data_IF_043497948591
#
_entry.id   IF_043497948591
#
_cell.length_a   1.000
_cell.length_b   1.000
_cell.length_c   1.000
_cell.angle_alpha   90.00
_cell.angle_beta   90.00
_cell.angle_gamma   90.00
#
_symmetry.space_group_name_H-M   'P 1'
#
loop_
_entity.id
_entity.type
_entity.pdbx_description
1 polymer ?
#
# COMPACT_ATOMS: atom_id res chain seq x y z
N UNK A 1 14.55 6.27 -14.59
CA UNK A 1 14.66 6.97 -13.15
C UNK A 1 13.45 6.07 -12.48
N UNK A 2 14.26 5.26 -11.60
CA UNK A 2 13.18 3.87 -10.69
C UNK A 2 11.93 5.07 -9.76
N UNK A 3 11.10 4.92 -9.51
CA UNK A 3 10.45 5.42 -8.31
C UNK A 3 9.68 4.90 -7.30
N UNK A 4 9.02 3.52 -7.61
CA UNK A 4 9.26 2.44 -6.72
C UNK A 4 8.44 1.25 -7.33
N UNK A 5 7.38 0.77 -6.63
CA UNK A 5 6.99 -0.58 -7.25
C UNK A 5 5.71 -0.81 -6.63
N UNK A 6 4.41 -1.41 -7.11
CA UNK A 6 3.29 -2.36 -6.23
C UNK A 6 3.51 -3.52 -7.00
N UNK A 7 3.85 -4.42 -5.74
CA UNK A 7 3.97 -6.08 -6.29
C UNK A 7 5.54 -5.88 -7.36
N UNK A 8 4.87 -7.03 -8.29
CA UNK A 8 5.39 -6.66 -9.26
C UNK A 8 5.19 -5.37 -10.51
N UNK A 9 4.27 -4.86 -10.40
CA UNK A 9 4.15 -3.64 -11.29
C UNK A 9 4.91 -2.34 -10.81
N UNK A 10 5.86 -2.19 -11.68
CA UNK A 10 7.39 -1.38 -11.08
C UNK A 10 6.92 0.09 -11.98
N UNK A 11 6.69 1.47 -10.96
CA UNK A 11 6.83 2.63 -11.36
C UNK A 11 8.34 2.90 -11.87
N UNK A 12 8.06 3.84 -13.46
CA UNK A 12 9.60 4.31 -13.64
C UNK A 12 9.24 4.90 -14.40
N UNK A 13 10.10 6.33 -15.42
CA UNK A 13 10.27 7.48 -15.84
C UNK A 13 11.46 6.73 -16.67
N UNK A 14 11.26 6.72 -17.67
CA UNK A 14 12.45 6.90 -19.00
C UNK A 14 12.09 7.35 -20.20
N UNK A 15 12.73 7.80 -21.44
CA UNK A 15 12.41 8.68 -22.68
C UNK A 15 11.48 7.61 -23.21
N UNK A 16 11.43 6.24 -23.11
CA UNK A 16 10.78 6.03 -24.06
C UNK A 16 9.63 4.73 -23.34
N UNK A 17 9.39 4.68 -21.98
CA UNK A 17 8.73 3.72 -21.20
C UNK A 17 8.37 4.48 -20.02
N UNK A 18 7.77 4.98 -19.78
CA UNK A 18 6.89 5.49 -18.27
C UNK A 18 5.71 5.37 -17.64
N UNK A 19 5.48 4.46 -16.82
CA UNK A 19 4.46 4.20 -15.31
C UNK A 19 4.58 4.85 -14.68
N UNK A 20 3.86 5.80 -14.00
CA UNK A 20 3.74 6.79 -12.87
C UNK A 20 2.23 6.21 -12.05
N UNK A 21 2.69 6.85 -11.00
CA UNK A 21 2.00 6.86 -10.01
C UNK A 21 1.29 8.30 -9.45
N UNK A 22 0.42 9.16 -9.37
CA UNK A 22 0.43 10.11 -9.24
C UNK A 22 -0.78 10.20 -8.26
N UNK A 23 -1.60 11.37 -7.55
CA UNK A 23 -2.60 11.52 -6.70
C UNK A 23 -2.64 10.53 -5.54
N UNK A 24 -1.08 10.83 -4.97
CA UNK A 24 -1.27 9.67 -3.84
C UNK A 24 -1.76 10.37 -2.19
N UNK A 25 -2.85 9.52 -2.27
CA UNK A 25 -3.39 10.44 -0.93
C UNK A 25 -3.41 9.33 0.19
N UNK A 26 -3.00 9.80 1.18
CA UNK A 26 -2.34 8.98 2.54
C UNK A 26 -3.63 8.75 3.84
N UNK A 27 -4.47 7.99 4.43
CA UNK A 27 -5.04 8.74 4.93
C UNK A 27 -5.71 7.40 6.12
N UNK A 28 -5.07 7.87 7.46
CA UNK A 28 -5.76 6.62 8.50
C UNK A 28 -6.04 7.74 9.61
N UNK A 29 -6.93 6.59 10.46
CA UNK A 29 -7.81 7.16 12.21
C UNK A 29 -7.00 6.33 13.33
N UNK A 30 -7.58 6.73 14.53
CA UNK A 30 -7.56 6.51 15.69
C UNK A 30 -8.80 5.71 16.30
N UNK A 31 -8.85 4.54 16.59
CA UNK A 31 -10.17 4.02 17.42
C UNK A 31 -10.30 4.52 18.79
N UNK A 32 -11.40 5.09 18.96
CA UNK A 32 -11.86 5.88 20.32
C UNK A 32 -13.22 5.40 20.43
N UNK A 33 -13.33 4.12 21.69
CA UNK A 33 -14.41 4.09 22.38
C UNK A 33 -14.57 5.37 23.28
N UNK A 34 -16.42 5.50 23.00
CA UNK A 34 -16.88 6.77 24.32
C UNK A 34 -17.64 5.55 25.06
N UNK A 35 -17.66 6.22 26.47
CA UNK A 35 -18.27 5.53 27.51
C UNK A 35 -19.32 6.86 27.95
N UNK A 36 -20.75 6.29 27.60
CA UNK A 36 -21.01 7.31 28.39
C UNK A 36 -21.70 7.47 29.59
N UNK A 37 -21.67 7.90 30.35
CA UNK A 37 -22.13 8.33 31.64
C UNK A 37 -23.28 9.16 32.24
N UNK A 38 -23.80 9.22 33.30
CA UNK A 38 -24.60 9.48 33.82
C UNK A 38 -24.90 11.09 34.33
N UNK A 39 -24.98 12.34 33.23
CA UNK A 39 -25.36 13.28 33.83
C UNK A 39 -23.82 14.21 33.46
N UNK A 40 -22.99 13.14 33.18
CA UNK A 40 -21.79 13.76 32.85
C UNK A 40 -21.43 13.57 31.33
N UNK A 41 -20.11 14.24 30.90
CA UNK A 41 -19.70 13.98 29.81
C UNK A 41 -19.55 13.05 29.21
N UNK A 42 -19.40 12.01 28.27
CA UNK A 42 -19.00 11.25 28.16
C UNK A 42 -17.49 10.99 28.21
N UNK A 43 -16.78 9.63 28.97
CA UNK A 43 -15.10 9.84 28.10
C UNK A 43 -15.09 9.06 27.32
N UNK A 44 -13.91 8.88 26.63
CA UNK A 44 -13.18 8.48 25.20
C UNK A 44 -11.93 7.72 25.96
N UNK A 45 -11.96 6.27 25.13
CA UNK A 45 -11.01 5.62 25.90
C UNK A 45 -10.41 5.45 24.42
N UNK A 46 -9.00 5.30 24.26
CA UNK A 46 -8.20 4.92 23.16
C UNK A 46 -8.15 3.42 22.96
N UNK A 47 -8.39 2.85 21.53
CA UNK A 47 -8.25 1.58 21.17
C UNK A 47 -7.46 1.15 20.53
N UNK A 48 -6.65 1.91 19.97
CA UNK A 48 -5.46 2.14 19.05
C UNK A 48 -5.42 2.58 18.23
N UNK A 49 -4.72 2.30 16.90
CA UNK A 49 -4.41 2.83 15.33
C UNK A 49 -5.54 2.08 14.86
N UNK A 50 -6.26 2.36 14.10
CA UNK A 50 -7.04 1.73 13.04
C UNK A 50 -5.76 1.63 11.70
N UNK A 51 -6.56 0.61 10.98
CA UNK A 51 -5.54 0.36 9.05
C UNK A 51 -5.58 1.59 8.20
N UNK A 52 -4.65 1.77 7.97
CA UNK A 52 -4.34 2.66 6.83
C UNK A 52 -4.69 2.69 5.67
N UNK A 53 -5.48 3.92 5.02
CA UNK A 53 -5.82 3.89 3.29
C UNK A 53 -5.34 4.20 2.45
N UNK A 54 -4.72 4.23 1.50
CA UNK A 54 -3.88 5.04 0.66
C UNK A 54 -5.00 4.92 -1.21
N UNK A 55 -5.35 5.94 -1.26
CA UNK A 55 -5.91 6.10 -3.18
C UNK A 55 -4.67 6.78 -3.99
N UNK A 56 -4.27 5.87 -5.05
CA UNK A 56 -3.89 6.53 -5.87
C UNK A 56 -4.12 6.16 -7.23
N UNK A 57 -3.44 7.15 -8.68
CA UNK A 57 -4.00 7.01 -9.75
C UNK A 57 -2.55 6.67 -10.51
N UNK A 58 -2.86 5.76 -11.61
CA UNK A 58 -1.98 5.14 -12.36
C UNK A 58 -2.53 5.51 -13.89
N UNK A 59 -1.42 5.82 -14.66
CA UNK A 59 -1.80 6.23 -15.81
C UNK A 59 -0.86 5.27 -16.92
N UNK A 60 -1.67 4.69 -17.00
CA UNK A 60 -0.97 3.21 -18.11
C UNK A 60 -1.22 3.72 -19.95
N UNK A 61 -0.20 3.91 -20.66
CA UNK A 61 -0.36 4.53 -22.03
C UNK A 61 0.20 3.75 -22.51
N UNK A 62 0.01 3.20 -23.86
CA UNK A 62 0.62 2.38 -25.09
C UNK A 62 1.55 3.50 -25.61
N UNK A 63 1.48 4.90 -25.72
CA UNK A 63 2.03 5.97 -26.37
C UNK A 63 3.98 5.80 -25.47
N UNK A 64 3.58 5.39 -24.13
CA UNK A 64 4.67 5.39 -23.30
C UNK A 64 5.22 3.75 -23.05
N UNK A 65 4.66 3.24 -24.08
CA UNK A 65 5.76 1.77 -24.20
C UNK A 65 5.30 0.94 -22.94
N UNK A 66 3.91 0.96 -22.43
CA UNK A 66 3.07 0.06 -21.18
C UNK A 66 2.04 -0.52 -22.25
N UNK A 67 1.88 -2.04 -21.51
CA UNK A 67 0.30 -2.39 -21.95
C UNK A 67 -0.84 -2.41 -21.30
N UNK A 68 -1.51 -1.12 -21.63
CA UNK A 68 -2.28 -1.27 -20.73
C UNK A 68 -3.41 -2.74 -20.13
N UNK A 69 -3.76 -3.23 -21.47
CA UNK A 69 -5.02 -4.47 -20.75
C UNK A 69 -4.05 -5.25 -20.13
N UNK A 70 -2.60 -5.50 -20.44
CA UNK A 70 -1.76 -6.77 -19.53
C UNK A 70 -1.88 -6.45 -18.04
N UNK A 71 -1.60 -5.00 -18.01
CA UNK A 71 -1.60 -4.09 -16.36
C UNK A 71 -2.34 -4.28 -15.41
N UNK A 72 -3.92 -3.84 -16.56
CA UNK A 72 -4.68 -3.83 -15.66
C UNK A 72 -5.48 -5.10 -15.37
N UNK A 73 -5.14 -5.89 -16.65
CA UNK A 73 -5.36 -7.37 -15.97
C UNK A 73 -5.14 -7.60 -14.45
N UNK A 74 -3.29 -7.39 -14.73
CA UNK A 74 -2.75 -8.37 -13.65
C UNK A 74 -3.50 -7.34 -12.55
N UNK A 75 -4.02 -5.94 -12.37
CA UNK A 75 -4.32 -5.82 -11.04
C UNK A 75 -5.44 -6.29 -10.65
N UNK A 76 -6.49 -6.17 -11.59
CA UNK A 76 -7.95 -6.91 -11.40
C UNK A 76 -7.33 -8.30 -10.78
N UNK A 77 -6.93 -8.93 -10.80
CA UNK A 77 -6.29 -10.25 -10.48
C UNK A 77 -5.60 -10.41 -9.28
N UNK A 78 -5.27 -9.04 -8.73
CA UNK A 78 -4.73 -8.88 -7.55
C UNK A 78 -6.01 -8.57 -6.69
N UNK A 79 -6.80 -7.61 -7.19
CA UNK A 79 -7.95 -7.35 -6.27
C UNK A 79 -9.06 -8.82 -6.08
N UNK A 80 -9.35 -9.72 -7.08
CA UNK A 80 -10.15 -10.50 -6.95
C UNK A 80 -9.44 -11.83 -6.22
N UNK A 81 -7.97 -11.78 -6.24
CA UNK A 81 -7.61 -13.15 -5.54
C UNK A 81 -7.37 -12.11 -4.12
N UNK A 82 -7.59 -11.18 -3.84
CA UNK A 82 -7.08 -10.70 -2.09
C UNK A 82 -5.71 -10.89 -2.02
N UNK A 83 -4.78 -10.38 -3.08
CA UNK A 83 -3.45 -10.27 -2.83
C UNK A 83 -3.10 -9.71 -1.90
N UNK A 84 -1.92 -9.65 -1.25
CA UNK A 84 -1.22 -8.68 -0.24
C UNK A 84 0.38 -8.05 -0.82
N UNK A 85 -0.07 -7.04 -1.08
CA UNK A 85 0.98 -6.37 -2.39
C UNK A 85 1.91 -5.24 -1.22
N UNK A 86 3.21 -5.66 -1.63
CA UNK A 86 4.02 -4.25 -0.86
C UNK A 86 3.54 -3.14 -1.86
N UNK A 87 4.37 -2.32 -1.28
CA UNK A 87 3.91 -0.85 -1.81
C UNK A 87 5.38 0.01 -1.27
N UNK A 88 5.88 0.63 -2.23
CA UNK A 88 6.99 1.42 -1.87
C UNK A 88 7.17 2.54 -3.32
N UNK A 89 7.52 3.29 -2.64
CA UNK A 89 7.95 4.59 -3.32
C UNK A 89 9.15 5.20 -2.57
N UNK A 90 9.97 6.04 -3.79
CA UNK A 90 11.27 6.47 -3.51
C UNK A 90 12.07 5.87 -2.85
N UNK A 91 12.42 4.32 -2.97
CA UNK A 91 13.06 3.63 -2.11
C UNK A 91 12.38 3.04 -0.78
N UNK A 92 11.07 3.41 -0.28
CA UNK A 92 10.70 3.74 1.14
C UNK A 92 9.48 2.78 1.11
N UNK A 93 9.00 1.52 1.68
CA UNK A 93 7.98 1.06 1.93
C UNK A 93 7.00 2.23 2.81
N UNK A 94 5.84 2.30 1.83
CA UNK A 94 4.77 3.33 1.75
C UNK A 94 4.32 3.16 3.54
N UNK A 95 3.91 2.06 3.98
CA UNK A 95 3.91 1.88 5.26
C UNK A 95 5.14 0.39 6.11
N UNK A 96 4.50 0.00 7.28
CA UNK A 96 4.96 -1.05 7.79
C UNK A 96 4.79 -2.49 7.22
N UNK A 97 3.47 -2.29 7.10
CA UNK A 97 2.60 -3.29 6.71
C UNK A 97 2.48 -3.24 5.16
N UNK A 98 1.77 -4.37 4.49
CA UNK A 98 1.75 -4.53 3.02
C UNK A 98 0.31 -3.97 2.71
N UNK A 99 -0.59 -3.95 1.74
CA UNK A 99 -1.72 -3.44 1.03
C UNK A 99 -2.54 -4.53 0.80
N UNK A 100 -3.52 -3.97 0.50
CA UNK A 100 -4.75 -4.99 -0.70
C UNK A 100 -5.64 -4.35 -1.20
N UNK A 101 -5.84 -4.14 -2.29
CA UNK A 101 -6.55 -3.71 -3.14
C UNK A 101 -7.91 -3.82 -2.98
N UNK A 102 -8.72 -2.82 -2.63
CA UNK A 102 -10.41 -2.82 -1.93
C UNK A 102 -11.17 -2.45 -2.59
N UNK A 103 -10.75 -1.65 -4.15
CA UNK A 103 -11.42 -1.22 -4.96
C UNK A 103 -10.65 -0.25 -6.09
N UNK A 104 -11.00 -1.34 -7.42
CA UNK A 104 -10.52 0.34 -8.46
C UNK A 104 -10.97 0.52 -9.11
N UNK A 105 -11.16 1.56 -9.87
CA UNK A 105 -11.50 2.05 -11.29
C UNK A 105 -10.97 2.26 -12.49
N UNK A 106 -11.33 2.17 -13.63
CA UNK A 106 -10.74 2.45 -14.98
C UNK A 106 -11.39 3.12 -15.61
N UNK A 107 -10.61 4.03 -16.14
CA UNK A 107 -11.34 5.48 -16.84
C UNK A 107 -10.80 5.21 -18.01
N UNK A 108 -11.11 4.60 -19.14
CA UNK A 108 -10.50 4.52 -20.89
C UNK A 108 -10.51 6.20 -21.30
N UNK A 109 -9.11 6.58 -21.44
CA UNK A 109 -9.01 7.82 -21.63
C UNK A 109 -8.95 7.96 -23.46
N UNK A 110 -8.39 6.34 -24.02
CA UNK A 110 -7.78 7.21 -25.49
C UNK A 110 -7.99 5.06 -26.22
N UNK A 111 -9.26 5.03 -26.77
CA UNK A 111 -8.98 3.90 -27.72
C UNK A 111 -9.16 4.22 -29.29
N UNK A 112 -8.40 2.92 -29.61
CA UNK A 112 -8.02 2.93 -31.01
C UNK A 112 -9.44 2.97 -32.34
N UNK A 113 -9.14 2.66 -33.47
CA UNK A 113 -10.20 2.67 -34.28
C UNK A 113 -11.08 1.38 -34.52
N UNK A 114 -10.20 0.12 -33.64
CA UNK A 114 -10.20 -1.00 -33.55
C UNK A 114 -10.86 -1.56 -32.10
N UNK A 115 -11.26 -0.64 -31.34
CA UNK A 115 -11.57 -0.58 -30.28
C UNK A 115 -11.08 -0.78 -28.93
N UNK A 116 -9.16 -1.07 -29.22
CA UNK A 116 -8.36 -1.46 -28.69
C UNK A 116 -7.81 -0.18 -27.43
N UNK A 117 -8.06 -0.08 -26.65
CA UNK A 117 -7.59 0.55 -25.59
C UNK A 117 -6.36 1.41 -25.33
N UNK A 118 -5.73 2.39 -26.09
CA UNK A 118 -4.29 3.12 -25.85
C UNK A 118 -3.82 3.92 -24.40
N UNK A 119 -4.89 4.17 -24.07
CA UNK A 119 -4.47 5.18 -22.91
C UNK A 119 -5.41 4.67 -21.99
N UNK A 120 -5.67 4.37 -20.32
CA UNK A 120 -6.16 4.02 -19.34
C UNK A 120 -5.74 4.87 -18.07
N UNK A 121 -6.09 5.49 -17.73
CA UNK A 121 -6.67 5.78 -15.84
C UNK A 121 -7.10 4.64 -14.96
N UNK A 122 -5.96 4.37 -14.71
CA UNK A 122 -6.35 3.67 -13.16
C UNK A 122 -5.92 3.91 -11.73
N UNK A 123 -7.46 4.14 -11.06
CA UNK A 123 -7.72 4.71 -9.70
C UNK A 123 -7.80 3.51 -8.67
N UNK A 124 -7.12 3.22 -7.60
CA UNK A 124 -6.83 2.47 -6.82
C UNK A 124 -7.05 3.04 -5.44
N UNK A 125 -7.74 1.83 -4.71
CA UNK A 125 -8.37 2.51 -3.11
C UNK A 125 -7.07 1.28 -2.64
N UNK A 126 -6.31 1.43 -2.21
CA UNK A 126 -5.38 0.02 -1.09
C UNK A 126 -5.75 0.34 0.51
N UNK A 127 -5.99 -0.42 1.29
CA UNK A 127 -6.02 -0.39 2.28
C UNK A 127 -4.51 -1.75 3.27
N UNK A 128 -4.85 -0.92 4.22
CA UNK A 128 -3.43 -1.92 5.22
C UNK A 128 -3.94 -3.05 5.57
N UNK A 129 -3.04 -4.05 5.52
CA UNK A 129 -3.14 -5.52 5.83
C UNK A 129 -2.23 -5.99 6.97
N UNK A 130 -2.55 -5.43 8.29
CA UNK A 130 -1.89 -5.82 9.34
C UNK A 130 -1.74 -7.30 9.48
N UNK A 131 -0.68 -8.22 8.81
CA UNK A 131 -0.32 -9.46 9.04
C UNK A 131 -0.34 -9.72 11.17
N UNK A 132 -0.99 -10.96 11.31
CA UNK A 132 -1.14 -10.96 12.57
C UNK A 132 0.48 -11.44 12.91
N UNK A 133 1.17 -12.59 11.96
CA UNK A 133 2.64 -12.49 12.17
C UNK A 133 3.76 -11.66 12.53
N UNK A 134 3.07 -10.54 11.60
CA UNK A 134 4.50 -9.66 11.70
C UNK A 134 4.23 -8.75 13.46
N UNK A 135 3.13 -8.49 13.82
CA UNK A 135 2.51 -7.74 15.05
C UNK A 135 3.17 -8.85 16.22
N UNK A 136 2.92 -10.11 16.11
CA UNK A 136 3.89 -11.42 16.80
C UNK A 136 5.25 -11.20 17.13
N UNK A 137 6.28 -11.11 15.98
CA UNK A 137 7.22 -10.88 15.57
C UNK A 137 7.89 -9.74 16.27
N UNK A 138 7.05 -8.36 15.80
CA UNK A 138 7.15 -7.09 16.60
C UNK A 138 6.87 -6.94 18.04
N UNK A 139 6.21 -8.09 18.65
CA UNK A 139 5.98 -7.52 19.85
C UNK A 139 6.99 -8.69 20.62
N UNK A 140 7.37 -9.90 19.95
CA UNK A 140 8.53 -10.11 20.33
C UNK A 140 9.94 -9.95 20.42
N UNK A 141 10.07 -9.16 19.24
CA UNK A 141 11.33 -8.25 18.78
C UNK A 141 11.60 -7.11 20.20
N UNK A 142 10.25 -6.20 20.18
CA UNK A 142 10.32 -5.57 21.34
C UNK A 142 10.39 -6.27 22.77
N UNK A 143 9.51 -7.56 22.91
CA UNK A 143 9.98 -7.72 24.58
C UNK A 143 11.15 -8.56 24.84
N UNK A 144 11.89 -9.20 23.55
CA UNK A 144 13.34 -9.86 23.71
C UNK A 144 14.67 -9.07 23.20
N UNK A 145 14.27 -7.80 22.48
CA UNK A 145 14.79 -7.40 21.36
C UNK A 145 16.66 -6.52 22.78
N UNK A 146 15.84 -6.07 24.18
CA UNK A 146 16.57 -5.93 24.51
C UNK A 146 17.39 -6.74 25.64
N UNK A 147 17.30 -8.09 25.18
CA UNK A 147 17.69 -9.59 25.70
C UNK A 147 18.77 -9.52 24.32
N UNK A 148 18.22 -9.59 23.09
CA UNK A 148 19.30 -9.99 22.15
C UNK A 148 20.64 -9.34 21.63
N UNK A 149 20.11 -7.85 22.38
CA UNK A 149 21.57 -7.05 22.43
C UNK A 149 22.22 -7.20 23.51
N UNK A 150 21.80 -7.32 24.67
CA UNK A 150 22.24 -7.92 25.83
C UNK A 150 23.29 -9.07 25.30
N UNK A 151 22.50 -10.17 24.93
CA UNK A 151 23.63 -11.25 24.68
C UNK A 151 24.51 -11.00 23.32
N UNK A 152 24.41 -9.91 22.52
CA UNK A 152 25.16 -9.38 21.56
C UNK A 152 26.53 -8.81 21.97
N UNK A 153 26.30 -7.98 23.12
CA UNK A 153 26.79 -7.46 23.71
C UNK A 153 28.04 -7.78 24.27
N UNK A 154 27.59 -8.93 25.43
CA UNK A 154 28.30 -9.93 26.18
C UNK A 154 29.27 -10.74 25.20
N UNK A 155 28.89 -11.41 23.98
CA UNK A 155 29.40 -12.26 22.89
C UNK A 155 30.62 -11.59 22.06
N UNK A 156 30.45 -10.18 22.29
CA UNK A 156 31.52 -9.42 21.45
C UNK A 156 32.73 -8.90 22.53
N UNK A 157 32.44 -9.08 23.60
CA UNK A 157 33.29 -9.45 24.65
C UNK A 157 34.18 -10.02 25.17
N UNK A 158 34.09 -11.45 24.48
CA UNK A 158 34.94 -12.71 24.04
C UNK A 158 35.73 -13.09 22.59
#
# INVERSE_FOLDING_TARGET
>A
MYIGYLADIVFYTALDNVLTVSDVTRSGSARWEKHNLMLEKPVKQFSGPDVEQITCKILISASLGQSPDSTVKKLRNYRDTGAVLPFIIGGKPVSQNYFVIMSMSEDSLFTDAYGKTQSIEVSLNLEEYPDKNTVEEKSLLNKYGNTFNQVNTILRRF
#
